data_IF_568630039758
#
_entry.id   IF_568630039758
#
_cell.length_a   1.000
_cell.length_b   1.000
_cell.length_c   1.000
_cell.angle_alpha   90.00
_cell.angle_beta   90.00
_cell.angle_gamma   90.00
#
_symmetry.space_group_name_H-M   'P 1'
#
loop_
_entity.id
_entity.type
_entity.pdbx_description
1 polymer ?
#
# COMPACT_ATOMS: atom_id res chain seq x y z
N UNK A 1 -15.63 -33.75 12.09
CA UNK A 1 -15.47 -33.62 10.52
C UNK A 1 -16.54 -32.88 10.85
N UNK A 2 -17.63 -32.68 11.12
CA UNK A 2 -18.74 -32.28 11.36
C UNK A 2 -18.37 -30.15 11.85
N UNK A 3 -17.71 -30.44 13.04
CA UNK A 3 -17.28 -29.21 13.59
C UNK A 3 -16.70 -28.41 12.81
N UNK A 4 -15.62 -29.06 11.93
CA UNK A 4 -14.41 -28.48 11.37
C UNK A 4 -15.41 -27.84 9.86
N UNK A 5 -16.70 -27.94 9.23
CA UNK A 5 -16.76 -28.19 8.22
C UNK A 5 -17.70 -26.34 8.49
N UNK A 6 -18.58 -27.08 10.16
CA UNK A 6 -19.03 -25.17 10.40
C UNK A 6 -18.11 -24.40 10.54
N UNK A 7 -16.86 -24.24 10.98
CA UNK A 7 -15.92 -23.65 11.65
C UNK A 7 -15.67 -23.25 9.93
N UNK A 8 -15.17 -24.08 9.22
CA UNK A 8 -14.84 -23.21 7.82
C UNK A 8 -15.84 -22.49 7.15
N UNK A 9 -17.19 -23.40 7.44
CA UNK A 9 -18.36 -22.34 6.47
C UNK A 9 -18.64 -20.97 7.36
N UNK A 10 -18.26 -20.49 8.27
CA UNK A 10 -18.74 -19.53 9.50
C UNK A 10 -17.90 -18.57 8.62
N UNK A 11 -16.40 -19.14 8.57
CA UNK A 11 -15.16 -18.45 7.86
C UNK A 11 -15.23 -17.58 6.67
N UNK A 12 -16.66 -18.80 5.49
CA UNK A 12 -16.50 -18.52 4.38
C UNK A 12 -17.25 -17.57 4.17
N UNK A 13 -18.40 -17.39 5.16
CA UNK A 13 -19.61 -16.61 5.36
C UNK A 13 -19.61 -15.16 5.55
N UNK A 14 -18.57 -15.04 7.02
CA UNK A 14 -18.02 -14.31 6.68
C UNK A 14 -16.78 -13.52 6.52
N UNK A 15 -16.04 -14.00 5.90
CA UNK A 15 -15.28 -13.89 4.71
C UNK A 15 -15.59 -12.97 3.80
N UNK A 16 -16.88 -13.53 2.93
CA UNK A 16 -17.34 -12.78 1.87
C UNK A 16 -18.22 -11.76 2.26
N UNK A 17 -19.01 -11.40 3.78
CA UNK A 17 -19.27 -10.70 4.23
C UNK A 17 -18.44 -9.03 4.32
N UNK A 18 -17.35 -9.59 4.98
CA UNK A 18 -16.77 -8.38 4.95
C UNK A 18 -15.36 -7.80 3.79
N UNK A 19 -15.70 -8.92 2.82
CA UNK A 19 -14.52 -8.46 1.47
C UNK A 19 -16.02 -7.89 0.45
N UNK A 20 -17.09 -8.37 0.24
CA UNK A 20 -18.09 -7.21 -0.20
C UNK A 20 -18.34 -5.77 0.41
N UNK A 21 -18.50 -5.43 1.93
CA UNK A 21 -18.55 -4.76 2.50
C UNK A 21 -17.18 -3.59 2.22
N UNK A 22 -15.92 -4.23 2.16
CA UNK A 22 -14.76 -3.52 1.95
C UNK A 22 -14.49 -3.51 0.55
N UNK A 23 -15.16 -4.04 -0.69
CA UNK A 23 -14.94 -3.63 -1.65
C UNK A 23 -16.10 -2.93 -1.87
N UNK A 24 -17.26 -2.27 -1.68
CA UNK A 24 -18.51 -1.28 -1.83
C UNK A 24 -17.94 -0.13 -0.96
N UNK A 25 -17.06 -0.14 0.14
CA UNK A 25 -16.52 1.24 0.94
C UNK A 25 -15.53 1.82 -0.16
N UNK A 26 -14.37 0.81 -0.24
CA UNK A 26 -12.83 1.17 -0.50
C UNK A 26 -12.40 1.02 -2.21
N UNK A 27 -13.25 -0.40 -2.19
CA UNK A 27 -12.26 -0.65 -3.84
C UNK A 27 -13.27 -0.08 -4.64
N UNK A 28 -14.73 -0.14 -4.92
CA UNK A 28 -15.38 0.92 -5.65
C UNK A 28 -15.03 2.43 -6.03
N UNK A 29 -14.33 3.08 -4.91
CA UNK A 29 -14.18 4.24 -5.20
C UNK A 29 -12.88 4.80 -5.49
N UNK A 30 -11.83 3.56 -5.76
CA UNK A 30 -10.23 3.89 -5.70
C UNK A 30 -9.76 2.87 -7.01
N UNK A 31 -10.53 2.66 -8.08
CA UNK A 31 -10.51 1.46 -9.20
C UNK A 31 -9.41 2.20 -10.38
N UNK A 32 -9.82 3.61 -10.41
CA UNK A 32 -9.16 4.61 -11.37
C UNK A 32 -7.26 4.98 -10.46
N UNK A 33 -6.52 4.84 -11.36
CA UNK A 33 -4.93 5.20 -10.73
C UNK A 33 -4.93 6.55 -10.62
N UNK A 34 -5.06 6.86 -9.45
CA UNK A 34 -4.73 8.27 -8.93
C UNK A 34 -3.58 8.39 -7.95
N UNK A 35 -2.22 8.76 -8.59
CA UNK A 35 -0.84 8.82 -7.98
C UNK A 35 -0.68 9.59 -6.37
N UNK A 36 -1.66 10.65 -6.21
CA UNK A 36 -1.94 10.80 -4.66
C UNK A 36 -3.24 10.04 -3.93
N UNK A 37 -3.62 9.50 -4.48
CA UNK A 37 -4.60 8.02 -3.38
C UNK A 37 -4.44 6.95 -3.13
N UNK A 38 -2.97 6.59 -3.85
CA UNK A 38 -2.08 5.40 -3.48
C UNK A 38 -1.77 4.82 -2.01
N UNK A 39 -2.41 3.15 -1.73
CA UNK A 39 -2.79 2.91 0.10
C UNK A 39 -1.28 3.29 0.76
N UNK A 40 -0.93 3.29 1.76
CA UNK A 40 0.09 3.40 2.92
C UNK A 40 0.64 2.30 2.29
N UNK A 41 0.02 1.33 2.17
CA UNK A 41 0.84 -0.15 2.20
C UNK A 41 1.31 -0.48 1.37
N UNK A 42 0.92 0.08 0.26
CA UNK A 42 1.72 -0.16 -1.14
C UNK A 42 2.74 0.80 -1.55
N UNK A 43 3.41 1.91 -0.74
CA UNK A 43 4.43 2.46 -0.21
C UNK A 43 5.16 1.40 0.46
N UNK A 44 4.83 1.18 1.32
CA UNK A 44 5.48 -0.04 2.27
C UNK A 44 5.96 -0.94 1.50
N UNK A 45 5.48 -1.36 0.38
CA UNK A 45 6.06 -3.06 -0.17
C UNK A 45 6.91 -2.33 -1.36
N UNK A 46 6.43 -1.04 -1.99
CA UNK A 46 7.29 -0.52 -3.08
C UNK A 46 8.74 0.01 -3.04
N UNK A 47 8.93 0.45 -1.11
CA UNK A 47 9.85 0.88 -0.63
C UNK A 47 10.81 -0.18 0.04
N UNK A 48 9.97 -1.75 0.67
CA UNK A 48 10.71 -2.19 1.48
C UNK A 48 11.11 -3.68 0.12
N UNK A 49 10.61 -3.76 -0.91
CA UNK A 49 10.55 -4.70 -1.90
C UNK A 49 11.12 -4.58 -3.10
N UNK A 50 11.85 -3.03 -3.48
CA UNK A 50 11.87 -1.97 -4.75
C UNK A 50 11.26 -2.73 -5.60
N UNK A 51 9.80 -2.22 -5.73
CA UNK A 51 8.74 -2.19 -6.95
C UNK A 51 9.06 -1.61 -7.53
N UNK A 52 8.87 -1.36 -8.97
CA UNK A 52 8.47 -0.55 -9.81
C UNK A 52 7.04 -0.42 -10.08
N UNK A 53 6.82 0.90 -9.29
CA UNK A 53 5.06 1.33 -9.57
C UNK A 53 5.02 1.40 -11.10
N UNK A 54 5.64 1.71 -12.21
CA UNK A 54 5.17 1.38 -13.23
C UNK A 54 4.33 0.12 -14.32
N UNK A 55 4.86 -1.07 -13.40
CA UNK A 55 4.76 -1.62 -13.81
C UNK A 55 4.09 -3.15 -12.90
N UNK A 56 3.34 -2.40 -11.77
CA UNK A 56 1.85 -2.92 -11.33
C UNK A 56 1.33 -2.42 -11.87
N UNK A 57 0.05 -3.06 -12.19
CA UNK A 57 -1.18 -3.35 -12.64
C UNK A 57 -2.02 -2.85 -11.41
N UNK A 58 -1.77 -1.12 -11.00
CA UNK A 58 -2.84 -0.86 -10.17
C UNK A 58 -4.34 -1.42 -9.71
N UNK A 59 -5.09 -1.50 -10.56
CA UNK A 59 -6.52 -2.57 -10.49
C UNK A 59 -5.84 -3.56 -9.73
N UNK A 60 -4.92 -4.72 -10.39
CA UNK A 60 -5.10 -5.70 -9.99
C UNK A 60 -3.84 -5.53 -8.34
N UNK A 61 -3.59 -4.67 -8.06
CA UNK A 61 -2.73 -4.41 -6.92
C UNK A 61 -4.11 -4.00 -5.91
N UNK A 62 -4.85 -3.12 -6.15
CA UNK A 62 -6.19 -2.74 -5.23
C UNK A 62 -6.78 -4.17 -5.02
N UNK A 63 -7.46 -4.92 -6.03
CA UNK A 63 -7.95 -6.30 -5.58
C UNK A 63 -6.79 -6.88 -4.86
N UNK A 64 -6.03 -6.88 -4.79
CA UNK A 64 -4.99 -8.29 -3.96
C UNK A 64 -5.03 -7.91 -2.84
N UNK A 65 -4.69 -6.33 -2.87
CA UNK A 65 -4.77 -5.48 -1.04
C UNK A 65 -6.00 -5.95 -0.37
N UNK A 66 -7.10 -5.71 -1.27
CA UNK A 66 -8.47 -5.98 -0.58
C UNK A 66 -8.38 -7.08 -0.19
N UNK A 67 -8.18 -8.09 -0.53
CA UNK A 67 -8.56 -9.85 -1.34
C UNK A 67 -7.62 -9.83 0.65
N UNK A 68 -6.38 -9.86 0.47
CA UNK A 68 -5.44 -9.60 1.90
C UNK A 68 -5.60 -9.29 2.96
N UNK A 69 -5.79 -7.76 3.35
CA UNK A 69 -6.84 -7.30 4.41
C UNK A 69 -7.97 -7.41 4.76
N UNK A 70 -9.04 -7.97 4.23
CA UNK A 70 -9.93 -9.46 4.01
C UNK A 70 -9.80 -10.33 5.05
N UNK A 71 -8.99 -11.35 4.56
CA UNK A 71 -8.21 -12.46 5.24
C UNK A 71 -7.56 -12.04 6.70
N UNK A 72 -6.82 -11.17 6.49
CA UNK A 72 -6.43 -10.76 7.90
C UNK A 72 -7.47 -10.34 9.23
N UNK A 73 -8.28 -9.82 8.41
CA UNK A 73 -9.71 -9.18 9.44
C UNK A 73 -10.04 -10.75 9.71
N UNK A 74 -10.67 -11.65 8.72
CA UNK A 74 -11.75 -12.29 9.01
C UNK A 74 -10.47 -13.81 9.89
N UNK A 75 -9.34 -13.95 10.03
CA UNK A 75 -9.31 -14.82 9.99
C UNK A 75 -8.46 -14.08 11.86
N UNK A 76 -8.22 -12.95 12.02
CA UNK A 76 -8.06 -12.40 13.48
C UNK A 76 -9.79 -13.03 14.12
N UNK A 77 -10.76 -12.56 13.58
CA UNK A 77 -11.94 -12.44 14.34
C UNK A 77 -11.89 -13.98 14.19
N UNK A 78 -11.47 -14.83 13.59
CA UNK A 78 -11.97 -16.39 14.24
C UNK A 78 -11.48 -17.18 15.02
N UNK A 79 -9.66 -16.42 14.99
CA UNK A 79 -8.75 -16.98 15.93
C UNK A 79 -9.48 -16.22 17.38
N UNK A 80 -9.70 -15.12 17.54
CA UNK A 80 -10.28 -14.38 19.03
C UNK A 80 -11.77 -15.07 19.07
N UNK A 81 -12.74 -14.99 18.54
CA UNK A 81 -13.62 -15.29 18.64
C UNK A 81 -14.14 -16.69 19.20
N UNK A 82 -13.05 -17.57 18.78
CA UNK A 82 -13.27 -18.90 19.01
C UNK A 82 -12.23 -19.49 20.22
N UNK A 83 -10.74 -18.75 20.47
CA UNK A 83 -9.88 -18.80 21.43
C UNK A 83 -9.39 -18.40 22.48
N UNK A 84 -10.19 -16.83 22.52
CA UNK A 84 -10.43 -16.09 23.75
C UNK A 84 -12.25 -15.85 23.99
N UNK A 85 -12.78 -16.15 25.64
CA UNK A 85 -13.45 -15.56 25.41
C UNK A 85 -14.03 -13.77 26.22
N UNK A 86 -13.33 -13.40 26.60
CA UNK A 86 -13.10 -12.23 27.44
C UNK A 86 -13.08 -11.39 26.64
N UNK A 87 -13.49 -10.05 25.82
CA UNK A 87 -13.43 -9.39 24.91
C UNK A 87 -12.42 -8.65 25.42
N UNK A 88 -11.82 -7.85 26.23
CA UNK A 88 -10.45 -7.69 26.67
C UNK A 88 -8.89 -8.49 26.31
N UNK A 89 -9.33 -9.48 26.33
CA UNK A 89 -8.19 -10.04 26.22
C UNK A 89 -8.00 -10.73 24.41
N UNK A 90 -9.67 -10.60 23.94
CA UNK A 90 -9.32 -10.23 22.19
C UNK A 90 -9.31 -9.09 21.67
N UNK A 91 -8.69 -8.24 22.27
CA UNK A 91 -8.61 -6.73 21.57
C UNK A 91 -7.07 -6.88 21.63
N UNK A 92 -6.77 -7.34 22.95
CA UNK A 92 -4.93 -7.24 23.35
C UNK A 92 -4.37 -7.91 22.15
N UNK A 93 -5.07 -9.53 22.14
CA UNK A 93 -4.56 -10.84 21.13
C UNK A 93 -4.77 -10.22 19.97
N UNK A 94 -5.89 -9.89 18.98
CA UNK A 94 -5.54 -9.30 17.84
C UNK A 94 -5.24 -8.44 17.64
N UNK A 95 -4.93 -7.16 18.19
CA UNK A 95 -3.18 -6.40 17.27
C UNK A 95 -2.01 -7.04 17.17
N UNK A 96 -1.80 -8.33 17.99
CA UNK A 96 -0.65 -8.93 17.75
C UNK A 96 -1.02 -10.02 16.60
N UNK A 97 -1.85 -10.22 16.52
CA UNK A 97 -2.56 -11.00 15.39
C UNK A 97 -2.27 -10.66 14.40
N UNK A 98 -3.24 -9.63 14.24
CA UNK A 98 -2.75 -8.56 12.60
C UNK A 98 -1.70 -8.27 12.58
N UNK A 99 -0.72 -7.23 13.44
CA UNK A 99 0.74 -7.30 13.21
C UNK A 99 1.55 -8.17 12.03
N UNK A 100 1.49 -9.62 12.85
CA UNK A 100 2.03 -11.12 12.65
C UNK A 100 1.67 -11.23 11.31
N UNK A 101 0.10 -11.05 11.17
CA UNK A 101 -0.43 -11.68 9.82
C UNK A 101 -0.02 -10.46 8.79
N UNK A 102 0.19 -9.02 9.20
CA UNK A 102 0.27 -8.14 7.80
C UNK A 102 1.90 -8.57 7.58
N UNK A 103 2.82 -8.36 8.05
CA UNK A 103 4.41 -8.82 8.00
C UNK A 103 4.02 -10.40 7.36
N UNK A 104 3.44 -11.23 7.00
CA UNK A 104 3.89 -12.62 6.33
C UNK A 104 2.91 -12.35 5.54
N UNK A 105 1.52 -11.56 4.94
CA UNK A 105 1.07 -12.04 3.74
C UNK A 105 1.32 -10.84 2.88
N UNK A 106 1.47 -9.86 3.26
CA UNK A 106 2.27 -8.67 2.58
C UNK A 106 3.87 -8.86 2.19
N UNK A 107 4.07 -9.57 2.86
CA UNK A 107 5.68 -10.00 2.73
C UNK A 107 5.50 -10.88 1.36
N UNK A 108 5.02 -11.91 1.41
CA UNK A 108 4.71 -12.76 0.54
C UNK A 108 4.35 -11.71 -0.43
N UNK A 109 3.21 -11.02 -0.58
CA UNK A 109 2.60 -10.36 -1.60
C UNK A 109 3.69 -10.10 -2.20
N UNK A 110 4.62 -8.77 -1.81
CA UNK A 110 6.10 -8.31 -2.14
C UNK A 110 6.86 -9.12 -2.50
N UNK A 111 7.21 -10.24 -2.69
CA UNK A 111 8.17 -11.31 -2.86
C UNK A 111 7.74 -12.05 -4.07
N UNK A 112 5.96 -11.64 -4.16
CA UNK A 112 5.41 -12.44 -5.36
C UNK A 112 5.69 -11.47 -6.85
N UNK A 113 5.69 -10.35 -6.35
CA UNK A 113 5.94 -9.11 -7.35
C UNK A 113 7.11 -9.26 -7.71
N UNK A 114 8.66 -9.20 -6.47
CA UNK A 114 9.99 -9.26 -7.24
C UNK A 114 10.27 -10.25 -7.82
N UNK A 115 9.31 -11.77 -7.71
CA UNK A 115 9.37 -12.81 -8.62
C UNK A 115 8.99 -12.32 -10.24
N UNK A 116 8.37 -11.78 -10.45
CA UNK A 116 7.71 -11.50 -11.46
C UNK A 116 8.22 -10.33 -12.34
N UNK A 117 9.35 -10.48 -11.83
CA UNK A 117 10.12 -8.75 -12.70
C UNK A 117 9.74 -7.58 -12.36
N UNK A 118 8.96 -7.33 -11.08
CA UNK A 118 8.00 -6.08 -11.16
C UNK A 118 9.12 -5.12 -10.03
N UNK A 119 10.79 -5.31 -10.27
CA UNK A 119 11.37 -5.00 -9.25
C UNK A 119 11.75 -4.17 -10.17
N UNK A 120 12.39 -2.33 -9.54
CA UNK A 120 12.62 -1.78 -10.12
C UNK A 120 14.14 -1.70 -10.12
N UNK A 121 14.50 -1.42 -11.64
CA UNK A 121 16.23 -1.78 -12.09
C UNK A 121 16.71 -0.48 -11.17
N UNK A 122 18.08 -0.77 -10.42
CA UNK A 122 18.55 0.27 -9.89
C UNK A 122 18.74 1.32 -11.13
N UNK A 123 18.68 2.43 -10.96
CA UNK A 123 18.69 3.37 -11.75
C UNK A 123 20.57 3.51 -12.31
N UNK A 124 20.89 2.80 -12.79
CA UNK A 124 22.19 2.92 -13.46
C UNK A 124 22.25 4.35 -13.29
N UNK A 125 23.15 5.24 -12.64
CA UNK A 125 23.71 6.49 -12.25
C UNK A 125 23.34 6.75 -13.92
N UNK A 126 22.65 7.89 -14.54
CA UNK A 126 23.30 8.77 -15.84
C UNK A 126 24.31 9.11 -15.55
N UNK A 127 25.49 8.36 -15.91
CA UNK A 127 26.72 8.63 -16.24
C UNK A 127 26.36 9.93 -17.08
N UNK A 128 26.82 11.28 -16.52
CA UNK A 128 26.83 12.21 -17.22
C UNK A 128 27.33 12.04 -18.19
N UNK A 129 27.26 12.25 -19.32
CA UNK A 129 28.26 12.39 -20.80
C UNK A 129 28.53 14.29 -20.80
N UNK A 130 29.91 13.86 -20.47
CA UNK A 130 30.30 15.39 -20.66
C UNK A 130 29.90 15.69 -22.09
N UNK A 131 29.51 16.63 -22.29
CA UNK A 131 29.75 17.56 -23.41
C UNK A 131 29.95 18.82 -23.33
N UNK A 132 30.69 19.83 -23.94
CA UNK A 132 31.32 21.10 -23.85
C UNK A 132 31.03 22.48 -23.66
N UNK A 133 31.98 23.06 -22.80
CA UNK A 133 31.26 23.91 -22.18
C UNK A 133 32.16 25.19 -23.19
N UNK A 134 30.77 25.55 -24.23
CA UNK A 134 30.75 26.31 -25.34
C UNK A 134 30.40 27.39 -24.55
N UNK A 135 30.93 28.85 -25.21
CA UNK A 135 31.03 30.15 -24.74
C UNK A 135 29.70 30.47 -25.18
N UNK A 136 28.85 31.75 -24.94
CA UNK A 136 28.46 32.63 -25.09
C UNK A 136 27.18 33.31 -24.89
N UNK A 137 26.35 34.15 -24.41
CA UNK A 137 25.33 35.25 -24.20
C UNK A 137 24.64 35.38 -23.06
N UNK A 138 24.36 36.17 -22.45
CA UNK A 138 24.47 37.35 -21.94
C UNK A 138 24.12 37.89 -20.18
N UNK A 139 24.61 38.61 -19.16
CA UNK A 139 24.16 38.95 -18.74
C UNK A 139 22.81 40.19 -18.55
N UNK A 140 21.60 40.22 -18.33
CA UNK A 140 20.59 40.87 -17.97
C UNK A 140 20.28 41.01 -17.15
N UNK A 141 20.42 42.47 -16.45
CA UNK A 141 19.78 43.26 -15.48
C UNK A 141 19.00 43.04 -15.51
N UNK A 142 17.83 43.50 -14.39
CA UNK A 142 16.66 44.08 -14.35
C UNK A 142 15.92 44.51 -12.93
N UNK A 143 16.57 45.36 -12.22
CA UNK A 143 15.04 46.63 -11.82
C UNK A 143 14.25 46.03 -10.89
N UNK A 144 14.08 46.05 -9.64
CA UNK A 144 13.32 45.72 -8.51
C UNK A 144 12.94 47.14 -8.32
N UNK A 145 11.81 47.07 -8.46
CA UNK A 145 10.20 48.13 -8.66
C UNK A 145 10.06 48.21 -7.00
N UNK A 146 10.37 49.57 -6.49
CA UNK A 146 9.55 50.53 -5.46
C UNK A 146 8.48 49.87 -5.14
N UNK A 147 8.37 49.78 -3.62
CA UNK A 147 6.94 49.38 -2.78
C UNK A 147 7.87 50.85 -1.07
N UNK A 148 6.90 51.54 -1.47
CA UNK A 148 6.72 52.44 -0.60
C UNK A 148 5.76 51.94 0.78
N UNK A 149 6.46 52.15 2.10
CA UNK A 149 5.68 52.29 3.00
C UNK A 149 5.99 53.62 3.78
N UNK A 150 4.34 54.58 4.11
CA UNK A 150 4.83 55.45 4.70
C UNK A 150 4.26 55.17 6.31
N UNK A 151 4.56 56.52 7.02
CA UNK A 151 4.73 56.71 8.44
C UNK A 151 5.54 55.87 9.55
N UNK A 152 6.25 56.60 10.45
CA UNK A 152 6.15 57.75 11.15
C UNK A 152 7.31 58.30 11.35
#
# INVERSE_FOLDING_TARGET
>A
MKDILKILLEFLIVYIGVFILYWLIFVRKKTKYNPNKVPVEFYYLVSLYRLDQSKINYKKFIYATAFVNTFIIDTTYIIISKLLDKWMWQLIVGIFIIILLIIILYGLMGRYYQKHGMVSTPKKAIKVKDTPKDKNVPKKTNTAKKRGNKNV
#
